data_IF_241326208124
#
_entry.id   IF_241326208124
#
_cell.length_a   1.000
_cell.length_b   1.000
_cell.length_c   1.000
_cell.angle_alpha   90.00
_cell.angle_beta   90.00
_cell.angle_gamma   90.00
#
_symmetry.space_group_name_H-M   'P 1'
#
loop_
_entity.id
_entity.type
_entity.pdbx_description
1 polymer ?
#
# COMPACT_ATOMS: atom_id res chain seq x y z
N UNK A 1 51.11 -25.54 -11.57
CA UNK A 1 50.25 -26.20 -12.08
C UNK A 1 49.39 -26.62 -10.75
N UNK A 2 47.73 -26.25 -10.47
CA UNK A 2 46.84 -25.21 -11.18
C UNK A 2 46.06 -25.30 -10.35
N UNK A 3 45.13 -24.30 -10.48
CA UNK A 3 43.99 -23.84 -10.86
C UNK A 3 42.70 -24.70 -10.78
N UNK A 4 41.25 -23.86 -10.33
CA UNK A 4 40.03 -24.22 -10.30
C UNK A 4 39.54 -24.94 -8.99
N UNK A 5 38.43 -24.15 -7.53
CA UNK A 5 37.80 -23.25 -8.23
C UNK A 5 36.16 -24.18 -8.18
N UNK A 6 35.49 -23.10 -7.64
CA UNK A 6 33.98 -22.88 -7.11
C UNK A 6 33.46 -22.06 -6.36
N UNK A 7 32.78 -20.92 -6.68
CA UNK A 7 31.74 -20.37 -7.00
C UNK A 7 30.76 -20.78 -5.93
N UNK A 8 30.21 -19.91 -4.78
CA UNK A 8 29.40 -18.59 -5.60
C UNK A 8 29.05 -17.58 -4.57
N UNK A 9 30.05 -16.31 -4.52
CA UNK A 9 30.25 -15.18 -4.08
C UNK A 9 30.01 -14.22 -5.00
N UNK A 10 28.39 -14.25 -5.66
CA UNK A 10 28.67 -12.93 -6.19
C UNK A 10 27.37 -12.56 -6.87
N UNK A 11 26.20 -11.66 -5.97
CA UNK A 11 24.64 -11.26 -6.07
C UNK A 11 24.98 -9.74 -5.42
N UNK A 12 26.01 -9.76 -4.40
CA UNK A 12 26.04 -8.68 -3.52
C UNK A 12 26.71 -7.25 -3.58
N UNK A 13 27.37 -7.16 -4.75
CA UNK A 13 28.71 -5.97 -5.24
C UNK A 13 28.08 -5.46 -6.55
N UNK A 14 27.43 -4.89 -6.89
CA UNK A 14 27.20 -3.45 -7.68
C UNK A 14 26.32 -3.16 -7.08
N UNK A 15 26.25 -2.72 -5.80
CA UNK A 15 24.75 -1.84 -5.23
C UNK A 15 25.66 -0.26 -5.35
N UNK A 16 25.73 0.80 -6.11
CA UNK A 16 25.69 1.93 -6.11
C UNK A 16 24.38 2.28 -4.72
N UNK A 17 24.97 2.67 -3.87
CA UNK A 17 23.82 2.94 -2.70
C UNK A 17 22.95 4.46 -3.02
N UNK A 18 21.98 3.69 -3.66
CA UNK A 18 21.26 4.91 -4.38
C UNK A 18 20.95 6.21 -2.60
N UNK A 19 20.47 7.39 -3.35
CA UNK A 19 20.65 8.33 -2.21
C UNK A 19 18.78 7.55 -1.16
N UNK A 20 18.51 8.12 -0.32
CA UNK A 20 17.28 7.89 0.50
C UNK A 20 15.81 8.41 -0.43
N UNK A 21 16.14 9.47 -1.26
CA UNK A 21 15.77 10.10 -1.82
C UNK A 21 14.91 9.40 -3.57
N UNK A 22 16.55 8.85 -3.71
CA UNK A 22 16.29 7.69 -4.97
C UNK A 22 15.41 6.37 -4.65
N UNK A 23 16.14 5.98 -3.76
CA UNK A 23 15.15 4.68 -2.83
C UNK A 23 13.45 5.23 -2.81
N UNK A 24 13.56 5.99 -2.17
CA UNK A 24 12.35 6.06 -2.25
C UNK A 24 10.88 6.07 -3.23
N UNK A 25 11.52 7.12 -4.61
CA UNK A 25 11.13 6.92 -5.55
C UNK A 25 11.11 6.11 -6.23
N UNK A 26 11.89 4.89 -6.43
CA UNK A 26 11.64 3.52 -6.50
C UNK A 26 10.92 2.83 -5.64
N UNK A 27 10.62 2.53 -4.34
CA UNK A 27 9.53 2.04 -3.58
C UNK A 27 8.41 2.47 -4.16
N UNK A 28 8.00 4.07 -4.68
CA UNK A 28 6.64 4.40 -4.99
C UNK A 28 6.41 4.13 -6.78
N UNK A 29 7.58 3.74 -7.12
CA UNK A 29 7.04 3.31 -8.28
C UNK A 29 6.57 1.74 -8.50
N UNK A 30 7.59 0.60 -7.44
CA UNK A 30 7.03 -0.49 -7.22
C UNK A 30 5.80 -0.71 -6.97
N UNK A 31 5.40 0.14 -5.58
CA UNK A 31 4.37 0.35 -5.60
C UNK A 31 2.53 0.35 -6.21
N UNK A 32 3.51 1.69 -7.18
CA UNK A 32 2.51 1.73 -8.23
C UNK A 32 2.15 0.70 -8.94
N UNK A 33 3.39 -0.29 -9.23
CA UNK A 33 3.19 -1.31 -9.99
C UNK A 33 2.32 -2.23 -9.35
N UNK A 34 2.73 -2.41 -8.15
CA UNK A 34 1.55 -3.33 -7.48
C UNK A 34 0.19 -3.63 -7.55
N UNK A 35 -0.20 -1.80 -7.29
CA UNK A 35 -1.56 -1.43 -6.92
C UNK A 35 -2.21 -2.05 -8.49
N UNK A 36 -1.78 -1.39 -9.17
CA UNK A 36 -2.32 -1.89 -10.77
C UNK A 36 -2.43 -3.31 -10.94
N UNK A 37 -1.41 -4.10 -10.53
CA UNK A 37 -1.32 -5.48 -10.45
C UNK A 37 -2.44 -6.28 -9.75
N UNK A 38 -2.74 -5.60 -8.64
CA UNK A 38 -3.92 -5.99 -7.94
C UNK A 38 -5.44 -5.72 -8.35
N UNK A 39 -5.44 -4.12 -9.18
CA UNK A 39 -6.37 -4.15 -9.55
C UNK A 39 -6.87 -4.96 -10.56
N UNK A 40 -5.83 -5.30 -12.04
CA UNK A 40 -6.38 -5.53 -12.80
C UNK A 40 -6.36 -7.29 -12.17
N UNK A 41 -5.97 -7.73 -11.06
CA UNK A 41 -6.67 -9.00 -10.00
C UNK A 41 -7.84 -8.92 -9.75
N UNK A 42 -8.36 -7.81 -9.60
CA UNK A 42 -9.69 -7.46 -9.39
C UNK A 42 -9.73 -7.07 -7.61
N UNK A 43 -8.07 -7.15 -6.91
CA UNK A 43 -8.36 -7.08 -5.46
C UNK A 43 -8.33 -5.81 -5.01
N UNK A 44 -7.92 -5.01 -5.95
CA UNK A 44 -7.80 -3.25 -5.30
C UNK A 44 -8.71 -2.53 -6.40
N UNK A 45 -9.55 -1.90 -5.23
CA UNK A 45 -10.47 -1.06 -5.95
C UNK A 45 -10.77 0.04 -5.15
N UNK A 46 -9.73 1.28 -4.98
CA UNK A 46 -9.79 1.99 -3.51
C UNK A 46 -10.48 3.53 -4.31
N UNK A 47 -11.61 3.65 -2.96
CA UNK A 47 -12.58 4.54 -2.84
C UNK A 47 -12.09 5.51 -2.98
N UNK A 48 -10.81 6.21 -2.98
CA UNK A 48 -10.05 7.71 -3.01
C UNK A 48 -9.38 7.96 -3.52
N UNK A 49 -9.18 9.53 -4.48
CA UNK A 49 -8.13 9.84 -5.11
C UNK A 49 -7.26 10.96 -4.75
N UNK A 50 -5.62 10.57 -4.84
CA UNK A 50 -5.04 9.71 -5.76
C UNK A 50 -5.08 8.37 -4.31
N UNK A 51 -4.89 7.25 -5.24
CA UNK A 51 -5.08 5.61 -4.34
C UNK A 51 -4.31 5.48 -3.01
N UNK A 52 -4.66 5.21 -1.82
CA UNK A 52 -3.63 5.20 -0.65
C UNK A 52 -3.10 4.12 -0.66
N UNK A 53 -1.89 3.69 -0.24
CA UNK A 53 -1.08 2.90 0.31
C UNK A 53 -1.59 1.72 0.93
N UNK A 54 -2.09 1.87 2.04
CA UNK A 54 -2.29 0.96 3.47
C UNK A 54 -3.07 -0.35 2.52
N UNK A 55 -3.83 -0.52 2.19
CA UNK A 55 -4.16 -1.92 1.93
C UNK A 55 -4.02 -2.70 0.91
N UNK A 56 -2.58 -2.00 0.30
CA UNK A 56 -1.53 -2.65 -0.65
C UNK A 56 -0.50 -3.34 -0.04
N UNK A 57 0.05 -2.30 1.42
CA UNK A 57 0.79 -2.83 1.92
C UNK A 57 0.50 -3.96 3.32
N UNK A 58 -0.77 -3.41 3.81
CA UNK A 58 -1.03 -4.50 5.09
C UNK A 58 -2.13 -6.00 4.21
N UNK A 59 -2.84 -5.12 3.49
CA UNK A 59 -3.94 -6.56 3.72
C UNK A 59 -3.93 -7.12 2.20
N UNK A 60 -3.13 -6.37 1.28
CA UNK A 60 -2.70 -7.31 -0.16
C UNK A 60 -3.83 -7.28 -0.91
N UNK A 61 -5.05 -6.23 -0.82
CA UNK A 61 -6.36 -6.65 -1.74
C UNK A 61 -6.96 -5.21 -0.98
N UNK A 62 -8.14 -4.56 -1.34
CA UNK A 62 -8.69 -3.23 -1.16
C UNK A 62 -9.76 -3.37 -1.50
N UNK A 63 -11.02 -3.24 -0.64
CA UNK A 63 -12.35 -3.76 -0.87
C UNK A 63 -13.09 -2.61 -0.54
N UNK A 64 -12.63 -1.25 0.04
CA UNK A 64 -13.03 -0.41 0.88
C UNK A 64 -14.43 0.11 -0.40
N UNK A 65 -14.26 -0.04 -1.79
CA UNK A 65 -15.53 0.89 -2.79
C UNK A 65 -16.62 -0.07 -2.53
N UNK A 66 -16.37 -1.35 -2.39
CA UNK A 66 -17.90 -2.46 -2.17
C UNK A 66 -18.13 -2.14 -0.77
N UNK A 67 -17.94 -2.30 0.27
CA UNK A 67 -17.92 -2.00 1.85
C UNK A 67 -18.73 -0.16 1.92
N UNK A 68 -18.37 0.88 0.77
CA UNK A 68 -19.01 1.70 0.34
C UNK A 68 -20.63 2.05 -0.06
N UNK A 69 -20.62 0.71 -1.02
CA UNK A 69 -21.64 0.65 -1.99
C UNK A 69 -22.57 -0.33 -0.96
N UNK A 70 -22.19 -1.00 -0.02
CA UNK A 70 -23.42 -1.72 0.72
C UNK A 70 -23.59 -1.00 1.81
N UNK A 71 -22.98 0.06 2.19
CA UNK A 71 -23.08 0.99 3.29
C UNK A 71 -22.02 0.42 4.85
N UNK A 72 -20.99 -0.39 4.12
CA UNK A 72 -20.26 -0.77 5.36
C UNK A 72 -19.03 0.25 5.80
N UNK A 73 -18.24 -0.61 6.76
CA UNK A 73 -17.09 0.24 6.70
C UNK A 73 -15.77 0.49 6.36
N UNK A 74 -15.12 1.63 6.30
CA UNK A 74 -13.56 1.57 4.81
C UNK A 74 -12.48 1.62 6.10
N UNK A 75 -11.63 1.30 5.81
CA UNK A 75 -9.97 1.40 6.08
C UNK A 75 -9.94 2.83 6.78
N UNK A 76 -8.88 3.13 7.56
CA UNK A 76 -8.74 4.60 7.97
C UNK A 76 -8.22 5.74 6.95
N UNK A 77 -7.51 4.66 6.28
CA UNK A 77 -7.09 5.79 4.98
C UNK A 77 -7.81 6.57 4.22
N UNK A 78 -8.77 5.37 4.43
CA UNK A 78 -10.14 5.70 2.97
C UNK A 78 -10.90 6.55 4.06
N UNK A 79 -11.47 6.31 5.23
CA UNK A 79 -12.04 7.43 6.06
C UNK A 79 -11.33 8.74 5.80
N UNK A 80 -10.28 8.82 6.36
CA UNK A 80 -9.55 10.52 6.34
C UNK A 80 -9.55 11.09 4.74
N UNK A 81 -9.39 9.94 3.44
CA UNK A 81 -9.32 10.62 1.90
C UNK A 81 -10.66 11.43 1.94
N UNK A 82 -11.75 10.32 2.26
CA UNK A 82 -13.10 10.78 2.62
C UNK A 82 -13.50 11.85 3.50
N UNK A 83 -12.84 12.24 4.23
CA UNK A 83 -13.12 13.50 5.26
C UNK A 83 -12.05 14.67 4.77
N UNK A 84 -11.48 14.48 3.19
CA UNK A 84 -10.28 15.51 3.04
C UNK A 84 -10.73 15.95 1.78
N UNK A 85 -12.60 15.15 1.10
CA UNK A 85 -12.79 15.93 -0.30
C UNK A 85 -12.08 14.27 -1.12
N UNK A 86 -11.38 13.75 -0.79
CA UNK A 86 -10.43 12.74 -1.55
C UNK A 86 -11.63 11.30 -2.39
N UNK A 87 -13.03 11.42 -2.09
CA UNK A 87 -13.83 10.07 -2.53
C UNK A 87 -14.10 10.28 -3.89
N UNK A 88 -14.25 9.28 -4.58
CA UNK A 88 -14.67 9.16 -5.83
C UNK A 88 -15.58 7.74 -6.23
N UNK A 89 -16.79 7.85 -4.43
CA UNK A 89 -17.81 6.83 -5.46
C UNK A 89 -19.06 7.71 -5.33
N UNK A 90 -19.49 7.18 -6.55
CA UNK A 90 -20.90 8.22 -7.28
C UNK A 90 -22.15 8.01 -5.76
N UNK A 91 -22.61 8.96 -5.55
CA UNK A 91 -23.80 8.89 -4.70
C UNK A 91 -23.51 8.87 -3.24
N UNK A 92 -21.94 9.12 -3.16
CA UNK A 92 -21.48 8.42 -1.72
C UNK A 92 -20.91 10.10 -1.21
N UNK A 93 -21.51 10.51 -0.26
CA UNK A 93 -20.85 11.60 0.68
C UNK A 93 -19.92 11.23 1.74
N UNK A 94 -18.93 12.66 2.16
CA UNK A 94 -18.22 12.00 3.65
C UNK A 94 -18.81 11.94 4.87
N UNK A 95 -20.06 12.19 4.97
CA UNK A 95 -20.78 11.90 5.96
C UNK A 95 -21.58 10.91 6.28
N UNK A 96 -21.71 9.94 5.34
CA UNK A 96 -21.67 8.72 5.12
C UNK A 96 -21.12 7.56 5.15
N UNK A 97 -19.75 8.12 5.32
CA UNK A 97 -18.67 7.20 5.57
C UNK A 97 -18.24 6.48 6.50
N UNK A 98 -18.69 5.18 7.12
CA UNK A 98 -18.39 4.71 8.30
C UNK A 98 -16.52 4.33 8.22
N UNK A 99 -16.16 4.60 9.39
CA UNK A 99 -14.47 4.40 9.79
C UNK A 99 -14.29 4.56 11.01
N UNK A 100 -13.37 4.29 11.53
CA UNK A 100 -13.12 4.03 12.63
C UNK A 100 -11.57 5.10 13.10
N UNK A 101 -10.74 5.89 13.80
CA UNK A 101 -9.84 6.79 13.78
C UNK A 101 -8.80 5.56 15.00
N UNK A 102 -9.34 4.94 16.25
CA UNK A 102 -8.98 3.91 17.17
C UNK A 102 -8.98 2.93 16.51
N UNK A 103 -8.52 2.14 15.15
CA UNK A 103 -8.10 1.10 15.02
C UNK A 103 -6.03 0.96 15.64
N UNK A 104 -6.68 0.40 16.85
CA UNK A 104 -5.80 0.09 18.39
C UNK A 104 -4.68 -1.08 17.23
N UNK A 105 -3.52 -0.50 16.68
CA UNK A 105 -2.23 -1.43 16.44
C UNK A 105 -1.85 -2.12 18.08
N UNK A 106 -2.09 -3.29 17.84
CA UNK A 106 -1.51 -3.57 19.08
C UNK A 106 0.10 -3.97 19.18
N UNK A 107 0.64 -2.98 19.13
CA UNK A 107 2.03 -2.58 19.14
C UNK A 107 2.56 -3.84 20.55
N UNK A 108 2.59 -4.70 20.31
CA UNK A 108 3.46 -5.87 21.30
C UNK A 108 4.78 -4.38 20.74
N UNK A 109 5.49 -4.05 21.43
CA UNK A 109 6.70 -3.12 22.00
C UNK A 109 8.03 -4.09 22.30
N UNK A 110 8.27 -4.12 20.95
CA UNK A 110 9.88 -4.75 20.49
C UNK A 110 10.52 -3.20 21.24
N UNK A 111 11.01 -3.67 22.49
CA UNK A 111 12.51 -3.05 23.03
C UNK A 111 13.10 -2.98 22.09
N UNK A 112 14.06 -1.88 21.77
CA UNK A 112 15.45 -2.31 21.42
C UNK A 112 16.05 -1.31 22.15
#
# INVERSE_FOLDING_TARGET
>A
TGQQENRNASESEVQVQLSPEERLAKIKEELTEVKKELTKAGKYDCCIQPTCNWCALYEGECDCRDNLKEGEEVCPGCGLGWHNGKGVVEGVTADQVKWDITHEHNEEGHEH
#
